data_IF_271173326318
#
_entry.id   IF_271173326318
#
_cell.length_a   1.000
_cell.length_b   1.000
_cell.length_c   1.000
_cell.angle_alpha   90.00
_cell.angle_beta   90.00
_cell.angle_gamma   90.00
#
_symmetry.space_group_name_H-M   'P 1'
#
loop_
_entity.id
_entity.type
_entity.pdbx_description
1 polymer ?
#
# COMPACT_ATOMS: atom_id res chain seq x y z
N UNK A 1 10.51 3.75 -7.90
CA UNK A 1 9.32 3.69 -7.58
C UNK A 1 8.76 4.04 -6.39
N UNK A 2 9.02 2.73 -5.65
CA UNK A 2 8.56 2.71 -4.05
C UNK A 2 9.72 2.47 -3.07
N UNK A 3 10.70 2.53 -3.13
CA UNK A 3 12.27 3.22 -2.76
C UNK A 3 12.88 2.08 -1.37
N UNK A 4 11.66 0.44 -2.36
CA UNK A 4 12.71 -0.64 -1.61
C UNK A 4 13.93 -1.01 -2.89
N UNK A 5 14.81 -1.37 -1.56
CA UNK A 5 16.31 -1.82 -1.78
C UNK A 5 16.23 -3.16 -1.71
N UNK A 6 15.83 -3.36 -0.60
CA UNK A 6 16.23 -4.96 -0.45
C UNK A 6 15.65 -6.19 -1.03
N UNK A 7 15.67 -6.82 -2.18
CA UNK A 7 15.29 -7.79 -2.83
C UNK A 7 15.95 -8.93 -2.83
N UNK A 8 15.29 -10.36 -2.45
CA UNK A 8 15.16 -11.21 -3.09
C UNK A 8 14.50 -11.76 -4.04
N UNK A 9 14.72 -12.61 -5.04
CA UNK A 9 14.18 -12.92 -6.17
C UNK A 9 14.00 -14.67 -5.88
N UNK A 10 12.52 -15.27 -5.94
CA UNK A 10 11.87 -16.37 -5.32
C UNK A 10 11.72 -16.53 -6.25
N UNK A 11 12.63 -18.00 -7.25
CA UNK A 11 12.61 -18.99 -8.92
C UNK A 11 11.72 -19.88 -8.08
N UNK A 12 10.18 -19.77 -7.95
CA UNK A 12 9.19 -20.82 -7.80
C UNK A 12 8.89 -21.57 -8.61
N UNK A 13 8.32 -22.86 -8.42
CA UNK A 13 7.68 -23.99 -9.36
C UNK A 13 9.04 -24.55 -9.89
N UNK A 14 9.82 -24.65 -9.42
CA UNK A 14 11.28 -25.38 -10.07
C UNK A 14 10.74 -27.29 -9.92
N UNK A 15 9.62 -27.04 -9.01
CA UNK A 15 9.20 -29.21 -9.35
C UNK A 15 8.59 -29.67 -10.67
N UNK A 16 7.77 -28.28 -11.22
CA UNK A 16 7.41 -28.74 -12.59
C UNK A 16 8.56 -28.36 -13.95
N UNK A 17 9.45 -28.39 -13.66
CA UNK A 17 10.34 -28.21 -14.76
C UNK A 17 11.69 -29.09 -14.60
N UNK A 18 12.34 -28.91 -15.60
CA UNK A 18 13.71 -29.97 -15.98
C UNK A 18 14.74 -28.92 -15.33
N UNK A 19 15.92 -29.40 -14.75
CA UNK A 19 17.26 -28.82 -14.40
C UNK A 19 17.48 -27.55 -15.39
N UNK A 20 17.57 -28.06 -16.94
CA UNK A 20 18.05 -27.06 -17.73
C UNK A 20 17.23 -26.17 -18.07
N UNK A 21 15.77 -26.18 -17.71
CA UNK A 21 14.88 -25.50 -18.15
C UNK A 21 14.92 -24.34 -16.61
N UNK A 22 14.91 -24.72 -15.63
CA UNK A 22 15.41 -23.38 -14.71
C UNK A 22 16.46 -23.29 -14.87
N UNK A 23 17.55 -23.45 -15.29
CA UNK A 23 18.93 -22.63 -15.33
C UNK A 23 18.89 -21.64 -16.31
N UNK A 24 18.10 -21.89 -17.58
CA UNK A 24 18.09 -21.20 -18.69
C UNK A 24 16.51 -19.98 -17.75
N UNK A 25 15.71 -20.13 -17.49
CA UNK A 25 15.10 -19.25 -16.58
C UNK A 25 15.75 -18.77 -15.38
N UNK A 26 16.94 -19.23 -15.03
CA UNK A 26 17.63 -18.31 -13.80
C UNK A 26 18.43 -17.32 -14.57
N UNK A 27 19.22 -17.53 -16.24
CA UNK A 27 19.58 -16.72 -16.56
C UNK A 27 18.42 -15.52 -17.42
N UNK A 28 17.36 -15.96 -17.64
CA UNK A 28 16.51 -14.95 -18.01
C UNK A 28 16.25 -14.09 -16.94
N UNK A 29 16.01 -14.70 -16.08
CA UNK A 29 15.50 -13.49 -14.72
C UNK A 29 16.70 -12.85 -14.64
N UNK A 30 18.17 -13.07 -14.22
CA UNK A 30 19.64 -12.35 -14.29
C UNK A 30 19.41 -11.09 -15.42
N UNK A 31 19.10 -11.53 -16.38
CA UNK A 31 19.33 -10.61 -17.58
C UNK A 31 17.85 -9.34 -17.43
N UNK A 32 17.00 -9.97 -16.78
CA UNK A 32 15.53 -8.79 -16.52
C UNK A 32 15.66 -8.14 -15.82
N UNK A 33 16.18 -8.35 -14.61
CA UNK A 33 17.27 -7.87 -13.10
C UNK A 33 17.94 -6.50 -13.83
N UNK A 34 18.72 -7.29 -14.73
CA UNK A 34 19.66 -5.86 -14.90
C UNK A 34 19.57 -4.29 -15.14
N UNK A 35 20.81 -3.79 -14.99
CA UNK A 35 20.32 -2.42 -14.85
C UNK A 35 19.09 -1.69 -13.91
N UNK A 36 18.47 -2.47 -12.99
CA UNK A 36 17.40 -2.13 -11.90
C UNK A 36 17.95 -2.04 -10.42
N UNK A 37 17.21 -1.72 -9.81
CA UNK A 37 17.24 -2.31 -8.10
C UNK A 37 18.09 -3.34 -7.90
N UNK A 38 17.50 -4.10 -8.10
CA UNK A 38 17.26 -5.95 -8.21
C UNK A 38 18.62 -6.76 -8.87
N UNK A 39 19.34 -5.97 -9.73
CA UNK A 39 20.72 -6.97 -10.70
C UNK A 39 21.38 -7.71 -9.71
N UNK A 40 21.61 -7.25 -8.41
CA UNK A 40 22.62 -7.94 -7.20
C UNK A 40 21.55 -8.93 -6.59
N UNK A 41 20.07 -8.84 -6.67
CA UNK A 41 19.21 -9.57 -5.83
C UNK A 41 19.94 -11.16 -5.51
N UNK A 42 19.19 -11.80 -4.55
CA UNK A 42 19.76 -13.07 -4.06
C UNK A 42 18.47 -13.79 -4.83
N UNK A 43 18.73 -14.58 -6.28
CA UNK A 43 17.81 -15.43 -6.75
C UNK A 43 17.70 -17.05 -5.95
N UNK A 44 16.97 -17.61 -5.46
CA UNK A 44 16.92 -18.41 -4.67
C UNK A 44 15.62 -19.49 -5.24
N UNK A 45 16.34 -20.64 -5.68
CA UNK A 45 14.84 -21.50 -6.35
C UNK A 45 14.13 -22.49 -5.47
N UNK A 46 13.17 -22.21 -5.40
CA UNK A 46 12.40 -23.31 -4.29
C UNK A 46 11.21 -23.77 -4.93
N UNK A 47 10.67 -24.86 -4.20
CA UNK A 47 9.31 -25.53 -4.82
C UNK A 47 8.61 -25.23 -3.08
N UNK A 48 7.55 -24.37 -3.70
CA UNK A 48 6.27 -23.67 -2.82
C UNK A 48 5.89 -25.08 -2.08
N UNK A 49 5.21 -25.82 -3.37
CA UNK A 49 4.47 -26.76 -2.72
C UNK A 49 4.80 -28.04 -1.94
N UNK A 50 6.50 -27.76 -2.34
CA UNK A 50 7.20 -29.77 -1.74
C UNK A 50 8.10 -28.67 -0.42
N UNK A 51 7.88 -27.69 -0.36
CA UNK A 51 8.65 -26.96 0.86
C UNK A 51 10.04 -27.01 0.20
N UNK A 52 10.81 -27.24 -0.52
CA UNK A 52 11.97 -27.23 -1.02
C UNK A 52 12.71 -25.62 -1.02
N UNK A 53 13.54 -25.83 -0.41
CA UNK A 53 14.73 -24.51 -0.22
C UNK A 53 14.21 -23.46 0.82
N UNK A 54 12.70 -23.70 1.34
CA UNK A 54 11.80 -22.35 2.48
C UNK A 54 13.18 -22.11 3.28
N UNK A 55 14.00 -23.12 4.09
CA UNK A 55 14.93 -22.78 5.20
C UNK A 55 15.71 -21.43 4.59
N UNK A 56 16.42 -22.07 3.75
CA UNK A 56 17.51 -21.33 2.44
C UNK A 56 16.83 -19.53 2.14
N UNK A 57 15.34 -19.69 2.01
CA UNK A 57 14.96 -18.86 1.87
C UNK A 57 14.90 -17.98 3.14
N UNK A 58 14.36 -18.44 4.07
CA UNK A 58 13.98 -17.95 5.43
C UNK A 58 15.25 -17.29 6.02
N UNK A 59 16.45 -17.93 5.87
CA UNK A 59 18.02 -17.49 6.50
C UNK A 59 18.21 -16.53 5.20
N UNK A 60 18.34 -15.92 4.18
CA UNK A 60 18.46 -15.24 3.54
C UNK A 60 17.69 -13.98 3.56
N UNK A 61 16.94 -13.76 3.93
CA UNK A 61 15.70 -12.75 4.60
C UNK A 61 16.01 -12.49 5.69
N UNK A 62 16.49 -13.38 6.56
CA UNK A 62 17.28 -12.70 7.95
C UNK A 62 18.43 -12.10 7.93
N UNK A 63 19.61 -12.42 6.99
CA UNK A 63 20.60 -11.73 6.69
C UNK A 63 20.46 -11.18 6.09
N UNK A 64 19.98 -10.46 4.87
CA UNK A 64 19.67 -9.75 3.71
C UNK A 64 18.69 -8.48 4.36
N UNK A 65 17.86 -8.31 4.92
CA UNK A 65 16.21 -7.48 4.77
C UNK A 65 16.25 -7.51 6.59
N UNK A 66 17.40 -6.53 7.05
CA UNK A 66 17.24 -6.21 8.24
C UNK A 66 16.25 -5.41 9.06
N UNK A 67 15.33 -5.42 9.85
CA UNK A 67 14.36 -4.03 9.63
C UNK A 67 14.85 -2.75 9.99
N UNK A 68 14.43 -1.57 9.56
CA UNK A 68 14.71 0.11 9.34
C UNK A 68 14.69 -0.04 11.31
N UNK A 69 15.69 1.33 10.81
CA UNK A 69 15.43 1.88 12.04
C UNK A 69 13.75 2.40 11.80
N UNK A 70 12.71 2.58 13.23
CA UNK A 70 11.08 3.29 13.19
C UNK A 70 11.29 4.50 14.05
N UNK A 71 10.95 5.39 13.78
CA UNK A 71 11.05 6.15 14.72
C UNK A 71 9.47 6.40 15.46
N UNK A 72 9.56 6.26 16.96
CA UNK A 72 8.68 5.47 17.95
C UNK A 72 7.98 6.95 18.35
N UNK A 73 8.72 7.75 18.40
CA UNK A 73 8.56 9.31 19.75
C UNK A 73 7.69 10.69 18.42
N UNK A 74 7.65 10.22 16.90
CA UNK A 74 6.73 10.52 16.42
C UNK A 74 5.33 10.75 16.23
N UNK A 75 4.56 11.87 15.96
CA UNK A 75 3.22 11.32 15.78
C UNK A 75 2.83 10.30 14.96
N UNK A 76 1.36 9.71 15.79
CA UNK A 76 0.97 7.90 14.85
C UNK A 76 0.41 8.66 13.82
N UNK A 77 1.15 7.44 12.67
CA UNK A 77 0.28 7.58 11.33
C UNK A 77 0.21 6.11 10.79
N UNK A 78 -0.92 5.62 10.74
CA UNK A 78 -1.26 4.35 9.58
C UNK A 78 -2.07 4.51 8.52
N UNK A 79 -1.49 3.97 7.86
CA UNK A 79 -1.86 3.71 5.97
C UNK A 79 -2.88 2.52 6.66
N UNK A 80 -4.28 2.81 6.43
CA UNK A 80 -5.42 1.90 6.20
C UNK A 80 -5.63 0.91 4.94
N UNK A 81 -5.06 -0.34 4.98
CA UNK A 81 -5.09 -0.83 3.90
C UNK A 81 -6.67 -1.52 3.63
N UNK A 82 -7.51 -2.14 4.71
CA UNK A 82 -8.15 -2.44 4.54
C UNK A 82 -9.59 -2.37 5.97
N UNK A 83 -10.82 -2.49 5.39
CA UNK A 83 -12.10 -2.49 6.57
C UNK A 83 -12.57 -3.56 6.76
N UNK A 84 -13.13 -3.55 8.19
CA UNK A 84 -13.99 -5.02 8.39
C UNK A 84 -15.35 -4.64 8.92
N UNK A 85 -16.26 -5.05 9.03
CA UNK A 85 -17.41 -5.79 9.49
C UNK A 85 -16.98 -6.91 10.13
N UNK A 86 -16.94 -7.14 11.60
CA UNK A 86 -16.69 -8.32 12.22
C UNK A 86 -17.94 -9.32 12.83
N UNK A 87 -18.94 -8.38 12.75
CA UNK A 87 -20.20 -9.01 12.98
C UNK A 87 -20.83 -10.23 12.34
N UNK A 88 -21.47 -11.35 12.97
CA UNK A 88 -22.23 -12.17 12.51
C UNK A 88 -23.36 -11.46 11.65
N UNK A 89 -24.20 -12.14 10.72
CA UNK A 89 -25.44 -12.29 10.60
C UNK A 89 -25.90 -12.61 11.44
N UNK A 90 -27.50 -11.75 12.03
CA UNK A 90 -28.19 -12.38 12.78
C UNK A 90 -27.74 -12.21 14.47
N UNK A 91 -26.81 -11.74 14.85
CA UNK A 91 -26.16 -10.69 15.66
C UNK A 91 -27.23 -10.03 16.37
N UNK A 92 -27.64 -10.28 17.76
CA UNK A 92 -28.41 -9.24 18.68
C UNK A 92 -28.16 -7.80 18.39
N UNK A 93 -28.76 -6.73 18.69
CA UNK A 93 -28.01 -5.41 18.72
C UNK A 93 -27.19 -5.15 20.08
N UNK A 94 -27.31 -5.87 21.10
CA UNK A 94 -26.55 -5.57 22.54
C UNK A 94 -25.05 -6.44 22.40
N UNK A 95 -24.83 -7.03 20.88
CA UNK A 95 -23.74 -8.17 20.68
C UNK A 95 -22.93 -7.25 19.90
N UNK A 96 -23.06 -5.95 19.05
CA UNK A 96 -22.86 -5.69 17.58
C UNK A 96 -21.49 -5.17 17.97
N UNK A 97 -20.28 -5.05 17.47
CA UNK A 97 -18.88 -4.86 17.80
C UNK A 97 -18.66 -3.66 17.19
N UNK A 98 -17.72 -2.38 17.07
CA UNK A 98 -17.36 -1.49 16.64
C UNK A 98 -16.59 -1.98 15.34
N UNK A 99 -16.42 -1.27 14.21
CA UNK A 99 -15.81 -1.04 13.01
C UNK A 99 -14.27 -1.30 13.64
N UNK A 100 -13.53 -2.63 12.43
CA UNK A 100 -12.26 -2.84 12.74
C UNK A 100 -11.61 -2.38 11.18
N UNK A 101 -10.17 -1.39 11.65
CA UNK A 101 -9.48 -0.85 10.46
C UNK A 101 -8.18 -1.90 10.63
N UNK A 102 -7.59 -2.04 9.18
CA UNK A 102 -6.87 -3.18 9.27
C UNK A 102 -5.79 -2.43 8.64
N UNK A 103 -4.09 -2.31 8.97
CA UNK A 103 -3.26 -1.74 8.08
C UNK A 103 -1.72 -1.35 8.74
N UNK A 104 -1.00 -1.04 8.65
CA UNK A 104 0.52 -0.34 9.00
C UNK A 104 0.57 0.66 9.57
N UNK A 105 1.33 1.12 10.51
CA UNK A 105 2.08 1.95 11.29
C UNK A 105 3.05 2.58 10.86
N UNK A 106 3.19 3.28 10.38
CA UNK A 106 3.96 3.83 9.08
C UNK A 106 5.57 4.64 10.73
N UNK A 107 4.55 5.29 11.35
CA UNK A 107 5.52 6.22 12.34
C UNK A 107 4.91 6.12 13.77
N UNK A 108 5.56 6.50 15.01
CA UNK A 108 4.72 6.33 15.83
C UNK A 108 3.64 5.47 16.88
N UNK A 109 2.97 5.56 17.71
CA UNK A 109 2.44 4.40 18.49
C UNK A 109 0.91 4.60 18.92
N UNK A 110 0.14 3.74 18.79
CA UNK A 110 -1.32 3.70 19.09
C UNK A 110 -1.19 2.72 20.23
N UNK A 111 -1.60 3.51 21.36
CA UNK A 111 -2.01 2.41 22.85
C UNK A 111 -4.16 2.32 23.01
N UNK A 112 -3.95 1.09 23.32
CA UNK A 112 -5.76 1.09 23.85
C UNK A 112 -6.61 2.17 24.38
N UNK A 113 -7.28 2.28 24.14
CA UNK A 113 -8.08 3.74 24.73
C UNK A 113 -7.50 5.00 23.87
N UNK A 114 -6.83 5.42 23.25
CA UNK A 114 -6.79 6.24 22.24
C UNK A 114 -7.25 6.57 21.50
N UNK A 115 -7.71 8.35 21.30
CA UNK A 115 -8.37 8.87 20.35
C UNK A 115 -7.63 8.95 19.17
N UNK A 116 -8.25 8.45 17.78
CA UNK A 116 -7.97 8.45 16.39
C UNK A 116 -8.90 9.29 15.52
N UNK A 117 -8.68 10.12 14.53
CA UNK A 117 -9.23 10.50 13.43
C UNK A 117 -8.66 9.37 12.05
N UNK A 118 -9.65 9.50 11.46
CA UNK A 118 -9.62 8.83 10.18
C UNK A 118 -9.95 9.74 8.91
N UNK A 119 -9.05 10.13 8.16
CA UNK A 119 -9.02 10.75 6.59
C UNK A 119 -8.67 10.21 5.36
N UNK A 120 -9.02 10.67 4.43
CA UNK A 120 -10.58 11.11 4.09
C UNK A 120 -11.80 10.27 4.85
N UNK A 121 -12.60 10.37 5.28
CA UNK A 121 -13.42 9.77 5.53
C UNK A 121 -14.64 9.63 4.56
N UNK A 122 -15.94 9.22 4.81
CA UNK A 122 -17.24 9.23 4.16
C UNK A 122 -17.44 10.57 3.18
N UNK A 123 -18.28 10.61 2.27
CA UNK A 123 -18.88 11.46 1.63
C UNK A 123 -20.51 12.13 3.08
N UNK A 124 -20.11 13.24 3.02
CA UNK A 124 -21.73 13.58 4.03
C UNK A 124 -21.99 15.25 3.27
N UNK A 125 -22.86 15.12 2.71
CA UNK A 125 -23.82 16.46 2.01
C UNK A 125 -22.91 17.36 0.95
N UNK A 126 -22.22 16.27 -0.03
CA UNK A 126 -20.73 16.61 -0.66
C UNK A 126 -19.59 16.95 -0.26
N UNK A 127 -19.24 17.05 1.05
CA UNK A 127 -18.21 17.04 2.19
C UNK A 127 -17.66 16.09 2.42
N UNK A 128 -16.33 15.88 2.67
CA UNK A 128 -16.19 14.82 3.33
C UNK A 128 -15.70 15.03 4.63
N UNK A 129 -16.34 14.21 4.89
CA UNK A 129 -15.58 14.12 6.70
C UNK A 129 -15.34 13.94 7.70
N UNK A 130 -14.08 13.69 8.70
CA UNK A 130 -13.30 13.17 9.54
C UNK A 130 -14.00 12.48 10.11
N UNK A 131 -13.34 10.95 10.47
CA UNK A 131 -14.44 10.46 11.45
C UNK A 131 -13.16 10.04 12.64
N UNK A 132 -13.63 10.10 13.71
CA UNK A 132 -13.14 10.35 14.84
C UNK A 132 -13.45 9.06 16.12
N UNK A 133 -12.59 7.71 15.85
CA UNK A 133 -13.57 7.03 16.76
C UNK A 133 -12.16 6.72 18.32
N UNK A 134 -12.09 6.05 19.47
CA UNK A 134 -11.93 5.03 20.31
C UNK A 134 -11.16 4.26 20.16
N UNK A 135 -9.74 4.05 19.94
CA UNK A 135 -9.89 2.01 20.48
C UNK A 135 -9.94 1.60 21.15
N UNK A 136 -10.45 0.51 20.51
CA UNK A 136 -11.17 -0.33 21.89
C UNK A 136 -9.91 -1.92 21.68
N UNK A 137 -9.59 -2.16 20.99
CA UNK A 137 -8.53 -3.41 20.85
C UNK A 137 -7.65 -3.12 19.70
N UNK A 138 -6.29 -4.02 19.91
CA UNK A 138 -5.78 -3.89 18.84
C UNK A 138 -4.99 -5.39 18.77
N UNK A 139 -4.81 -5.88 17.70
CA UNK A 139 -4.84 -7.12 17.37
C UNK A 139 -3.30 -6.78 16.40
N UNK A 140 -2.04 -7.92 17.02
CA UNK A 140 -1.27 -8.06 16.12
C UNK A 140 -0.44 -9.03 15.63
N UNK A 141 0.10 -9.87 14.80
CA UNK A 141 0.08 -10.78 14.50
C UNK A 141 -0.65 -12.21 15.14
N UNK A 142 -1.98 -12.18 15.09
CA UNK A 142 -2.78 -12.93 15.76
C UNK A 142 -3.12 -13.30 17.19
N UNK A 143 -2.47 -12.02 17.92
CA UNK A 143 -2.22 -11.77 19.45
C UNK A 143 -3.10 -10.12 19.70
N UNK A 144 -3.49 -10.30 20.67
CA UNK A 144 -4.34 -9.16 21.15
C UNK A 144 -2.98 -8.40 22.07
N UNK A 145 -2.48 -7.13 21.97
CA UNK A 145 -1.76 -6.35 22.56
C UNK A 145 -2.44 -4.97 23.48
N UNK A 146 -1.82 -4.20 24.04
CA UNK A 146 -1.49 -2.79 24.65
C UNK A 146 -1.65 -1.46 23.83
N UNK A 147 -0.39 -1.83 22.94
CA UNK A 147 -0.08 -0.90 21.89
C UNK A 147 0.74 -1.90 20.82
N UNK A 148 0.73 -0.86 19.96
CA UNK A 148 1.51 -1.26 18.50
C UNK A 148 2.18 -0.34 18.21
N UNK A 149 3.25 -0.35 17.72
CA UNK A 149 4.11 0.32 16.51
C UNK A 149 4.36 -0.28 15.47
N UNK A 150 5.34 0.83 14.76
CA UNK A 150 5.41 0.86 13.44
C UNK A 150 5.94 -0.35 12.72
N UNK A 151 5.13 -1.03 11.58
CA UNK A 151 6.21 -2.10 11.35
C UNK A 151 5.16 -2.84 11.30
N UNK A 152 4.91 -4.16 10.51
CA UNK A 152 3.99 -5.11 10.23
C UNK A 152 2.63 -4.98 9.53
N UNK A 153 1.38 -5.77 10.10
CA UNK A 153 0.04 -5.79 9.57
C UNK A 153 -0.47 -5.45 11.03
N UNK A 154 -1.56 -4.43 11.66
CA UNK A 154 -2.18 -4.45 12.68
C UNK A 154 -3.43 -4.52 12.40
N UNK A 155 -4.55 -5.00 13.47
CA UNK A 155 -5.63 -4.69 13.19
C UNK A 155 -6.22 -3.83 14.33
N UNK A 156 -7.00 -2.76 14.38
CA UNK A 156 -7.35 -2.04 14.86
C UNK A 156 -9.22 -2.14 14.99
N UNK A 157 -9.22 -2.19 16.33
CA UNK A 157 -11.15 -2.31 16.44
C UNK A 157 -11.19 -0.82 17.13
N UNK A 158 -12.20 -0.30 16.43
CA UNK A 158 -12.73 1.30 17.19
C UNK A 158 -13.87 0.83 17.36
N UNK A 159 -14.95 1.93 17.94
CA UNK A 159 -15.92 2.47 18.37
C UNK A 159 -16.80 2.62 17.09
N UNK A 160 -16.31 2.88 15.56
CA UNK A 160 -16.93 3.01 14.45
C UNK A 160 -18.34 1.95 14.32
N UNK A 161 -19.19 2.72 13.66
CA UNK A 161 -20.21 2.26 13.47
C UNK A 161 -19.68 1.00 12.36
N UNK A 162 -20.25 -0.44 12.38
CA UNK A 162 -19.25 -1.23 11.42
C UNK A 162 -19.96 -0.83 9.72
N UNK A 163 -21.48 -0.64 9.70
CA UNK A 163 -21.92 0.23 8.51
C UNK A 163 -20.42 1.24 7.99
N UNK A 164 -19.69 1.52 8.28
CA UNK A 164 -18.90 2.86 7.98
C UNK A 164 -17.50 1.75 7.92
N UNK A 165 -17.68 0.54 8.36
CA UNK A 165 -15.77 -0.11 8.01
C UNK A 165 -16.26 -1.77 6.72
N UNK A 166 -17.43 -1.79 7.08
CA UNK A 166 -17.80 -2.51 6.00
C UNK A 166 -17.77 -2.98 4.70
N UNK A 167 -16.72 -3.70 3.56
CA UNK A 167 -16.31 -4.16 2.51
C UNK A 167 -15.05 -3.31 1.70
N UNK A 168 -14.64 -2.94 2.79
CA UNK A 168 -13.27 -2.01 2.49
C UNK A 168 -13.52 -0.96 2.71
N UNK A 169 -14.64 -0.32 3.04
CA UNK A 169 -14.54 1.24 2.76
C UNK A 169 -13.86 2.09 3.52
N UNK A 170 -13.21 2.31 4.22
CA UNK A 170 -12.35 2.54 4.95
C UNK A 170 -10.50 2.48 4.23
N UNK A 171 -10.64 1.62 3.02
CA UNK A 171 -9.25 1.31 2.27
C UNK A 171 -8.94 2.71 1.67
N UNK A 172 -7.45 2.86 1.59
CA UNK A 172 -6.80 3.94 1.44
C UNK A 172 -6.90 5.21 2.36
N UNK A 173 -7.85 5.19 3.01
CA UNK A 173 -7.34 6.26 4.26
C UNK A 173 -6.25 5.96 5.47
N UNK A 174 -6.30 7.31 6.06
CA UNK A 174 -5.05 7.21 6.48
C UNK A 174 -5.15 7.79 8.27
N UNK A 175 -5.46 6.58 9.20
CA UNK A 175 -5.72 6.59 10.56
C UNK A 175 -4.13 7.83 11.51
N UNK A 176 -4.91 8.42 12.18
CA UNK A 176 -3.79 8.87 13.23
C UNK A 176 -4.22 9.63 14.75
N UNK A 177 -2.90 9.98 15.09
CA UNK A 177 -3.46 10.97 16.56
C UNK A 177 -4.40 12.05 15.85
N UNK A 178 -5.96 12.36 16.78
CA UNK A 178 -6.42 13.49 17.22
C UNK A 178 -6.06 15.17 16.15
N UNK A 179 -6.84 15.61 15.44
CA UNK A 179 -5.66 16.48 15.04
C UNK A 179 -4.90 16.98 14.25
N UNK A 180 -3.85 15.68 13.93
CA UNK A 180 -2.64 15.89 13.36
C UNK A 180 -2.62 15.15 12.54
N UNK A 181 -3.37 14.29 11.82
CA UNK A 181 -3.14 14.14 10.66
C UNK A 181 -3.09 15.59 9.54
N UNK A 182 -2.57 15.54 8.06
CA UNK A 182 -2.60 16.28 7.24
C UNK A 182 -3.77 16.76 6.59
N UNK A 183 -4.05 17.70 5.69
CA UNK A 183 -5.00 18.00 4.92
C UNK A 183 -5.38 16.81 3.54
N UNK A 184 -6.65 17.05 3.55
CA UNK A 184 -7.54 16.25 2.70
C UNK A 184 -7.12 17.23 1.14
N UNK A 185 -6.56 17.01 0.33
CA UNK A 185 -6.36 17.26 -1.20
C UNK A 185 -7.08 16.42 -1.82
N UNK A 186 -8.12 17.46 -2.62
CA UNK A 186 -8.83 17.20 -3.78
C UNK A 186 -7.82 17.71 -5.40
N UNK A 187 -7.04 18.45 -4.97
CA UNK A 187 -6.23 18.44 -5.78
C UNK A 187 -4.38 18.33 -5.39
N UNK A 188 -3.39 17.88 -6.22
CA UNK A 188 -1.58 18.45 -5.77
C UNK A 188 -1.31 18.60 -7.18
N UNK A 189 0.08 18.60 -6.84
CA UNK A 189 1.03 19.32 -8.00
C UNK A 189 2.09 17.50 -7.84
N UNK A 190 3.06 17.67 -8.58
CA UNK A 190 3.87 16.48 -8.42
C UNK A 190 4.94 16.34 -9.48
N UNK A 191 5.99 16.30 -9.09
CA UNK A 191 6.88 15.71 -10.04
C UNK A 191 6.92 14.05 -10.63
N UNK A 192 6.93 14.13 -12.20
CA UNK A 192 6.64 12.79 -12.44
C UNK A 192 8.02 12.41 -13.10
N UNK A 193 8.45 11.16 -13.23
CA UNK A 193 9.69 10.68 -13.68
C UNK A 193 8.70 9.53 -14.48
N UNK A 194 8.63 9.52 -15.59
CA UNK A 194 8.12 8.58 -16.97
C UNK A 194 9.16 7.35 -16.50
N UNK A 195 9.04 5.83 -17.02
CA UNK A 195 9.68 4.79 -17.28
C UNK A 195 9.62 5.04 -18.87
N UNK A 196 10.66 4.56 -19.38
CA UNK A 196 11.32 4.09 -21.09
C UNK A 196 10.03 3.28 -21.49
N UNK A 197 9.77 2.21 -20.65
CA UNK A 197 9.23 1.28 -21.19
C UNK A 197 7.66 1.11 -20.16
N UNK A 198 6.33 0.72 -20.88
CA UNK A 198 5.39 0.39 -20.14
C UNK A 198 5.84 -0.73 -19.49
N UNK A 199 5.47 -1.34 -18.18
CA UNK A 199 5.14 -2.67 -17.77
C UNK A 199 4.24 -3.35 -17.81
N UNK A 200 4.84 -4.46 -18.01
CA UNK A 200 3.28 -5.64 -17.98
C UNK A 200 2.38 -5.92 -19.73
N UNK A 201 3.09 -5.39 -20.68
CA UNK A 201 2.29 -5.79 -21.90
C UNK A 201 3.70 -6.72 -23.05
N UNK A 202 2.99 -7.20 -23.36
CA UNK A 202 3.95 -8.80 -24.66
C UNK A 202 4.76 -7.66 -24.97
N UNK A 203 4.07 -6.64 -26.08
CA UNK A 203 4.65 -5.23 -27.34
C UNK A 203 5.63 -4.27 -25.93
N UNK A 204 6.68 -4.21 -26.24
CA UNK A 204 7.64 -3.39 -25.81
C UNK A 204 6.66 -1.29 -26.03
N UNK A 205 5.65 -0.73 -25.64
CA UNK A 205 5.84 0.26 -25.81
C UNK A 205 6.39 1.67 -25.35
N UNK A 206 6.89 2.57 -26.30
CA UNK A 206 7.65 3.72 -25.41
C UNK A 206 6.36 4.28 -24.39
N UNK A 207 6.64 4.99 -23.05
CA UNK A 207 5.89 5.94 -22.58
C UNK A 207 5.72 7.49 -22.66
N UNK A 208 4.73 7.74 -23.94
CA UNK A 208 4.30 8.87 -24.17
C UNK A 208 4.33 10.09 -23.07
N UNK A 209 4.79 11.42 -23.03
CA UNK A 209 4.78 12.62 -22.34
C UNK A 209 3.06 12.52 -22.04
N UNK A 210 2.75 13.23 -20.47
CA UNK A 210 1.73 13.46 -19.92
C UNK A 210 1.60 14.52 -20.46
N UNK A 211 -0.68 14.05 -20.58
CA UNK A 211 -1.49 15.56 -21.50
C UNK A 211 -2.36 15.97 -20.78
N UNK A 212 -2.55 17.25 -20.86
CA UNK A 212 -3.63 17.63 -20.20
C UNK A 212 -5.09 17.49 -20.45
N UNK A 213 -5.80 17.16 -19.49
CA UNK A 213 -6.96 16.45 -19.42
C UNK A 213 -7.56 15.04 -19.44
N UNK A 214 -5.62 14.59 -19.39
CA UNK A 214 -5.38 13.20 -19.38
C UNK A 214 -5.90 12.41 -18.49
N UNK A 215 -6.74 11.27 -18.24
CA UNK A 215 -7.09 10.74 -17.00
C UNK A 215 -5.95 9.54 -16.36
N UNK A 216 -5.73 9.66 -15.57
CA UNK A 216 -4.84 9.07 -14.78
C UNK A 216 -4.96 7.90 -13.36
N UNK A 217 -4.34 6.96 -13.20
CA UNK A 217 -5.01 6.52 -11.45
C UNK A 217 -3.35 6.63 -11.18
N UNK A 218 -3.81 7.20 -9.63
CA UNK A 218 -2.43 7.42 -8.95
C UNK A 218 -2.75 6.67 -7.60
N UNK A 219 -1.68 5.76 -7.15
CA UNK A 219 -1.57 5.42 -6.07
C UNK A 219 -0.56 6.01 -5.33
N UNK A 220 -1.49 7.16 -3.91
CA UNK A 220 -0.43 7.81 -3.32
C UNK A 220 -1.04 6.81 -1.34
N UNK A 221 -0.10 6.57 -1.02
CA UNK A 221 -0.05 5.56 -0.03
C UNK A 221 -0.87 4.28 -0.07
N UNK A 222 -1.45 3.64 0.58
CA UNK A 222 -2.80 2.89 0.57
C UNK A 222 -3.67 3.61 -0.47
N UNK A 223 -4.07 4.72 -0.98
CA UNK A 223 -5.18 5.22 -1.48
C UNK A 223 -5.31 4.95 -3.51
N UNK A 224 -6.01 4.69 -3.86
CA UNK A 224 -5.90 4.61 -5.20
C UNK A 224 -7.37 5.52 -6.07
N UNK A 225 -6.92 6.39 -6.78
CA UNK A 225 -7.65 7.43 -7.60
C UNK A 225 -8.00 8.03 -8.84
N UNK A 226 -8.60 8.31 -9.47
CA UNK A 226 -8.23 8.61 -10.64
C UNK A 226 -8.11 10.22 -10.74
N UNK A 227 -7.05 10.85 -10.86
CA UNK A 227 -6.51 11.90 -11.41
C UNK A 227 -6.77 12.38 -12.57
N UNK A 228 -7.54 13.97 -13.00
CA UNK A 228 -7.55 14.21 -14.58
C UNK A 228 -6.05 15.64 -14.48
N UNK A 229 -5.66 15.12 -15.34
CA UNK A 229 -4.58 16.57 -15.29
C UNK A 229 -4.69 17.56 -15.68
N UNK A 230 -4.60 18.66 -15.09
CA UNK A 230 -5.07 20.00 -15.35
C UNK A 230 -4.00 21.11 -15.98
N UNK A 231 -2.68 20.82 -15.48
CA UNK A 231 -1.28 21.35 -16.49
C UNK A 231 -0.19 20.60 -16.45
N UNK A 232 0.63 20.72 -17.26
CA UNK A 232 1.68 20.02 -17.39
C UNK A 232 3.09 21.22 -17.50
N UNK A 233 3.90 21.50 -17.01
CA UNK A 233 4.93 22.59 -16.98
C UNK A 233 6.28 21.66 -16.54
N UNK A 234 6.94 21.06 -17.92
CA UNK A 234 8.20 20.46 -17.43
C UNK A 234 7.55 19.12 -16.67
N UNK A 235 8.28 18.95 -15.64
CA UNK A 235 8.58 17.44 -14.99
C UNK A 235 7.46 17.79 -14.10
N UNK A 236 6.74 19.18 -13.75
CA UNK A 236 5.74 19.28 -12.91
C UNK A 236 4.35 19.02 -13.98
N UNK A 237 3.39 18.18 -13.10
CA UNK A 237 1.96 17.77 -13.26
C UNK A 237 0.75 18.24 -12.18
N UNK A 238 -0.10 18.99 -12.52
CA UNK A 238 -1.02 19.39 -11.58
C UNK A 238 -1.99 18.67 -12.05
N UNK A 239 -2.49 17.79 -10.84
CA UNK A 239 -3.77 17.04 -11.06
C UNK A 239 -5.41 17.36 -10.36
N UNK A 240 -6.25 17.01 -10.41
CA UNK A 240 -7.72 17.21 -9.77
C UNK A 240 -7.84 15.60 -9.59
N UNK A 241 -8.28 15.94 -8.58
CA UNK A 241 -8.33 14.12 -8.36
C UNK A 241 -10.34 13.98 -8.17
N UNK A 242 -10.58 12.82 -8.59
CA UNK A 242 -12.32 12.46 -8.56
C UNK A 242 -12.66 11.53 -7.13
N UNK A 243 -11.12 11.09 -6.40
CA UNK A 243 -11.42 10.86 -4.92
C UNK A 243 -10.08 11.62 -4.19
N UNK A 244 -10.83 12.34 -2.88
CA UNK A 244 -9.14 13.33 -2.46
C UNK A 244 -8.59 12.16 -1.87
N UNK A 245 -7.53 12.69 -1.28
CA UNK A 245 -6.48 11.75 -0.75
C UNK A 245 -5.93 12.86 0.61
N UNK A 246 -5.10 11.51 1.67
CA UNK A 246 -4.56 12.38 2.61
C UNK A 246 -3.45 12.10 2.47
N UNK A 247 -2.26 12.94 1.81
CA UNK A 247 -0.78 12.93 1.93
C UNK A 247 -0.16 14.39 1.99
N UNK A 248 0.78 14.37 2.93
CA UNK A 248 2.04 14.97 2.98
C UNK A 248 3.24 15.40 1.63
N UNK A 249 3.34 16.44 1.63
CA UNK A 249 4.32 16.93 1.11
C UNK A 249 5.73 15.89 0.60
N UNK A 250 6.09 15.55 -0.43
CA UNK A 250 7.66 14.35 -0.60
C UNK A 250 6.85 12.98 -0.34
N UNK A 251 5.62 12.65 -0.18
CA UNK A 251 5.14 11.59 -0.36
C UNK A 251 5.10 11.01 -1.69
N UNK A 252 5.25 9.74 -2.02
CA UNK A 252 5.86 9.06 -3.68
C UNK A 252 4.28 8.77 -4.14
N UNK A 253 3.87 8.99 -5.18
CA UNK A 253 2.84 8.43 -5.98
C UNK A 253 3.54 7.36 -7.28
N UNK A 254 2.66 6.43 -7.50
CA UNK A 254 2.64 6.47 -9.04
C UNK A 254 1.30 5.97 -9.80
N UNK A 255 1.75 6.23 -10.89
CA UNK A 255 0.96 6.69 -12.05
C UNK A 255 1.07 5.67 -12.71
N UNK A 256 -0.29 5.46 -13.38
CA UNK A 256 -0.87 4.44 -14.17
C UNK A 256 -1.73 4.92 -15.22
N UNK A 257 -1.38 4.74 -16.39
CA UNK A 257 -2.00 5.13 -17.67
C UNK A 257 -3.24 3.88 -18.02
N UNK A 258 -4.24 4.43 -18.32
CA UNK A 258 -5.03 3.31 -19.54
C UNK A 258 -4.59 2.95 -21.05
N UNK A 259 -4.23 1.57 -20.81
CA UNK A 259 -3.68 0.92 -22.41
C UNK A 259 -4.73 0.29 -22.68
N UNK A 260 -5.60 0.52 -23.78
CA UNK A 260 -6.32 -0.48 -23.72
C UNK A 260 -7.58 -0.79 -22.61
N UNK A 261 -7.35 -1.89 -22.74
CA UNK A 261 -8.59 -1.99 -21.16
C UNK A 261 -8.07 -2.50 -19.88
N UNK A 262 -6.64 -1.93 -19.49
CA UNK A 262 -6.02 -1.62 -18.42
C UNK A 262 -5.27 -0.93 -17.82
N UNK A 263 -4.97 -0.59 -16.73
CA UNK A 263 -4.00 0.52 -16.09
C UNK A 263 -2.92 -0.49 -16.13
N UNK A 264 -1.33 0.47 -16.45
CA UNK A 264 -0.39 0.12 -16.48
C UNK A 264 0.20 1.48 -16.29
N UNK A 265 1.39 0.88 -15.30
CA UNK A 265 2.37 1.96 -14.61
C UNK A 265 3.13 2.44 -15.48
N UNK A 266 3.68 3.87 -15.59
CA UNK A 266 4.02 4.61 -16.65
C UNK A 266 5.19 5.52 -16.04
#
# INVERSE_FOLDING_TARGET
VIGVKDVIVVQNKIDIVSKERAIESYNEIKEFVKGTCAEDALIIPVSAQQGANVDILIEAMLKQIQPPERNLDDTALMHVARSFDINKPGSGADKIKGGVIGGTLVQGKFKLGDTIEIRPGPTNNGKRVTLKSEIIGLEANGEQVEEIGPGGLVGIATKLDPSLTKSDSLSGTVAGEEGTLTEVLDSFSMEANLLDRVVGTKEEREVAPIKIKEPLMINCGTTTTIGVVTSTKKDNVDVALKLPVCASPGDRVALSRRVGARWRLI
#
